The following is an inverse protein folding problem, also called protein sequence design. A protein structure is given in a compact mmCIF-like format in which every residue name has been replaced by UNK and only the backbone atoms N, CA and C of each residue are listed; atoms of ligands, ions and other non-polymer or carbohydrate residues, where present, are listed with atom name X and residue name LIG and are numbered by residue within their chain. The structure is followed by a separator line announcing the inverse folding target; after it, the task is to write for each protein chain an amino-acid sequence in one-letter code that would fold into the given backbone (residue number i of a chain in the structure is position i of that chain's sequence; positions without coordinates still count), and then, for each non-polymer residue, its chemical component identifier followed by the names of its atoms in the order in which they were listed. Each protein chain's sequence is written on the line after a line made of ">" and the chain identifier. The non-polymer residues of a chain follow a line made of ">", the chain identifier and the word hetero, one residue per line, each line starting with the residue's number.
data_IF_570837324755
#
_entry.id   IF_570837324755
#
_cell.length_a   1.000
_cell.length_b   1.000
_cell.length_c   1.000
_cell.angle_alpha   90.00
_cell.angle_beta   90.00
_cell.angle_gamma   90.00
#
_symmetry.space_group_name_H-M   'P 1'
#
loop_
_entity.id
_entity.type
_entity.pdbx_description
1 polymer ?
#
# COMPACT_ATOMS: atom_id res chain seq x y z
N UNK A 1 -25.89 7.52 43.39
CA UNK A 1 -26.93 8.04 42.33
C UNK A 1 -27.96 8.20 42.47
N UNK A 2 -28.84 8.35 43.41
CA UNK A 2 -30.12 8.80 44.00
C UNK A 2 -30.20 10.35 44.36
N UNK A 3 -28.89 11.22 44.81
CA UNK A 3 -29.17 12.40 45.11
C UNK A 3 -28.95 13.68 43.91
N UNK A 4 -28.29 12.96 42.85
CA UNK A 4 -28.25 13.50 41.40
C UNK A 4 -29.52 13.34 40.51
N UNK A 5 -30.71 12.70 41.06
CA UNK A 5 -31.76 12.93 40.33
C UNK A 5 -32.62 14.17 41.12
N UNK A 6 -32.78 14.67 42.53
CA UNK A 6 -33.06 15.57 43.27
C UNK A 6 -33.18 16.72 42.82
N UNK A 7 -32.42 17.25 42.11
CA UNK A 7 -32.35 19.25 41.47
C UNK A 7 -33.62 19.24 41.20
N UNK A 8 -33.93 20.53 41.62
CA UNK A 8 -35.48 20.83 41.01
C UNK A 8 -35.17 21.18 39.38
N UNK A 9 -34.04 21.62 38.97
CA UNK A 9 -33.65 21.69 37.37
C UNK A 9 -33.56 20.06 36.89
N UNK A 10 -33.72 18.69 37.29
CA UNK A 10 -33.89 17.48 36.71
C UNK A 10 -35.11 17.51 36.62
N UNK A 11 -36.51 17.51 37.53
CA UNK A 11 -37.42 17.55 37.28
C UNK A 11 -38.57 18.53 36.91
N UNK A 12 -38.42 19.63 36.59
CA UNK A 12 -38.76 20.77 35.47
C UNK A 12 -38.28 20.24 34.03
N UNK A 13 -37.54 19.29 33.74
CA UNK A 13 -36.97 19.04 32.68
C UNK A 13 -37.76 17.94 31.71
N UNK A 14 -38.58 18.13 30.92
CA UNK A 14 -39.35 17.45 29.33
C UNK A 14 -38.58 16.04 29.83
N UNK A 15 -39.33 14.96 29.47
CA UNK A 15 -38.85 13.52 29.42
C UNK A 15 -37.56 13.69 27.99
N UNK A 16 -36.30 13.63 28.17
CA UNK A 16 -35.34 13.09 27.23
C UNK A 16 -36.06 12.75 25.96
N UNK A 17 -36.85 11.91 26.12
CA UNK A 17 -37.73 11.34 24.64
C UNK A 17 -38.70 12.46 24.13
N UNK A 18 -39.50 13.44 24.87
CA UNK A 18 -40.44 14.42 24.06
C UNK A 18 -39.40 15.59 23.83
N UNK A 19 -38.29 15.84 24.06
CA UNK A 19 -37.49 17.00 23.78
C UNK A 19 -37.19 16.94 22.03
N UNK A 20 -37.16 18.54 21.82
CA UNK A 20 -36.66 18.81 20.37
C UNK A 20 -35.11 17.90 20.41
N UNK A 21 -34.84 17.28 19.37
CA UNK A 21 -33.46 16.64 18.82
C UNK A 21 -32.07 16.92 18.94
N UNK A 22 -32.71 18.69 18.45
CA UNK A 22 -31.23 19.24 18.65
C UNK A 22 -30.96 19.94 20.36
N UNK A 23 -31.56 20.10 21.11
CA UNK A 23 -31.97 20.35 22.40
C UNK A 23 -31.08 19.05 23.03
N UNK A 24 -31.30 17.80 22.38
CA UNK A 24 -31.16 16.68 23.24
C UNK A 24 -29.21 16.85 22.81
N UNK A 25 -29.33 16.49 21.84
CA UNK A 25 -27.91 16.74 21.43
C UNK A 25 -26.77 17.74 22.11
N UNK A 26 -27.42 19.18 21.83
CA UNK A 26 -26.80 20.16 23.12
C UNK A 26 -26.31 19.18 24.14
N UNK A 27 -27.78 19.48 25.08
CA UNK A 27 -27.34 18.85 26.63
C UNK A 27 -26.48 17.48 26.85
N UNK A 28 -26.77 16.54 25.68
CA UNK A 28 -25.67 15.09 25.86
C UNK A 28 -24.50 15.67 25.45
N UNK A 29 -23.71 17.00 24.78
CA UNK A 29 -22.73 17.49 24.60
C UNK A 29 -22.01 17.94 25.78
N UNK A 30 -22.48 19.30 26.53
CA UNK A 30 -22.42 19.74 27.37
C UNK A 30 -22.29 19.17 29.14
N UNK A 31 -23.23 17.91 29.25
CA UNK A 31 -23.12 16.51 29.89
C UNK A 31 -21.35 16.17 29.77
N UNK A 32 -21.32 15.49 28.64
CA UNK A 32 -19.95 14.99 27.78
C UNK A 32 -19.22 15.73 28.22
N UNK A 33 -18.73 16.68 28.43
CA UNK A 33 -17.61 17.70 28.41
C UNK A 33 -17.71 17.88 30.00
N UNK A 34 -18.66 17.71 31.10
CA UNK A 34 -18.30 18.15 32.57
C UNK A 34 -18.27 16.99 32.66
N UNK A 35 -18.30 15.93 32.88
CA UNK A 35 -17.86 14.57 32.72
C UNK A 35 -16.78 14.10 32.67
N UNK A 36 -15.72 14.56 31.25
CA UNK A 36 -14.49 14.60 30.83
C UNK A 36 -13.60 15.24 31.96
N UNK A 37 -14.51 16.84 31.84
CA UNK A 37 -13.53 17.39 32.82
C UNK A 37 -12.94 17.10 34.45
N UNK A 38 -14.36 16.22 34.87
CA UNK A 38 -14.08 15.71 36.10
C UNK A 38 -13.05 14.67 36.50
N UNK A 39 -13.12 13.49 34.76
CA UNK A 39 -12.39 12.19 34.41
C UNK A 39 -10.88 13.28 34.64
N UNK A 40 -10.60 14.22 34.40
CA UNK A 40 -9.36 14.73 34.09
C UNK A 40 -8.98 15.08 35.30
N UNK A 41 -9.26 16.07 36.16
CA UNK A 41 -9.34 16.55 37.65
C UNK A 41 -8.95 15.27 38.36
N UNK A 42 -9.88 14.27 38.35
CA UNK A 42 -9.39 13.14 39.24
C UNK A 42 -8.54 12.74 39.17
N UNK A 43 -7.87 12.21 37.64
CA UNK A 43 -6.65 12.08 37.32
C UNK A 43 -5.44 12.44 37.60
N UNK A 44 -5.31 13.76 37.62
CA UNK A 44 -4.50 14.40 38.15
C UNK A 44 -4.04 14.47 39.84
N UNK A 45 -5.21 14.76 40.24
CA UNK A 45 -5.15 14.56 41.94
C UNK A 45 -4.29 13.30 42.29
N UNK A 46 -4.28 12.28 41.48
CA UNK A 46 -3.99 10.67 41.83
C UNK A 46 -2.27 11.08 41.43
N UNK A 47 -1.93 11.82 41.05
CA UNK A 47 -0.79 12.19 40.50
C UNK A 47 0.77 12.65 41.01
N UNK A 48 -0.14 12.72 42.36
CA UNK A 48 0.77 14.14 43.40
C UNK A 48 1.84 14.83 43.01
N UNK A 49 1.54 15.86 42.02
CA UNK A 49 2.18 16.98 42.06
C UNK A 49 1.39 17.88 41.21
N UNK A 50 1.84 19.25 43.17
CA UNK A 50 1.03 20.18 42.96
C UNK A 50 1.60 21.34 41.85
N UNK A 51 1.85 21.01 40.88
CA UNK A 51 1.60 22.20 40.06
C UNK A 51 0.17 22.79 40.02
N UNK A 52 0.34 24.21 39.37
CA UNK A 52 -1.16 24.41 39.20
C UNK A 52 -1.81 23.88 37.71
N UNK A 53 -3.29 23.45 38.34
CA UNK A 53 -4.20 22.27 37.59
C UNK A 53 -3.93 24.02 36.32
N UNK A 54 -3.50 23.57 35.04
CA UNK A 54 -3.75 24.78 34.35
C UNK A 54 -4.88 23.87 33.58
N UNK A 55 -5.80 24.25 33.64
CA UNK A 55 -7.52 24.05 33.20
C UNK A 55 -7.33 23.53 31.54
N UNK A 56 -6.57 22.38 31.50
CA UNK A 56 -7.22 21.73 30.04
C UNK A 56 -8.52 21.81 29.56
N UNK A 57 -8.88 22.59 28.59
CA UNK A 57 -10.48 22.67 28.15
C UNK A 57 -9.99 21.26 27.40
N UNK A 58 -11.09 20.42 27.83
CA UNK A 58 -11.07 19.33 26.70
C UNK A 58 -11.38 19.11 25.03
N UNK A 59 -10.33 19.06 24.72
CA UNK A 59 -10.22 19.05 23.17
C UNK A 59 -11.26 17.81 22.87
N UNK A 60 -12.03 17.95 21.78
CA UNK A 60 -12.72 17.52 20.71
C UNK A 60 -12.27 17.08 19.58
N UNK A 61 -12.31 15.90 19.51
CA UNK A 61 -11.72 15.16 18.26
C UNK A 61 -12.39 15.53 17.48
N UNK A 62 -11.36 15.91 15.96
CA UNK A 62 -12.46 16.24 14.70
C UNK A 62 -13.70 15.36 14.57
N UNK A 63 -13.32 14.27 14.50
CA UNK A 63 -14.57 12.87 14.07
C UNK A 63 -15.84 12.75 14.73
N UNK A 64 -15.47 13.20 16.30
CA UNK A 64 -16.82 13.37 16.99
C UNK A 64 -17.18 14.54 16.59
N UNK A 65 -16.76 16.19 16.40
CA UNK A 65 -17.01 16.99 16.05
C UNK A 65 -17.66 16.70 14.77
N UNK A 66 -17.42 16.40 13.78
CA UNK A 66 -17.85 15.71 12.12
C UNK A 66 -19.61 14.94 13.06
N UNK A 67 -18.92 14.13 13.80
CA UNK A 67 -20.32 13.03 13.58
C UNK A 67 -21.81 13.88 14.14
N UNK A 68 -21.46 14.72 14.95
CA UNK A 68 -22.31 15.60 15.74
C UNK A 68 -22.93 16.86 14.71
N UNK A 69 -21.93 17.38 14.18
CA UNK A 69 -22.82 18.04 13.26
C UNK A 69 -23.28 17.66 11.64
N UNK A 70 -23.16 16.07 11.66
CA UNK A 70 -23.76 15.32 10.67
C UNK A 70 -25.30 15.21 11.54
N UNK A 71 -24.79 14.88 12.68
CA UNK A 71 -26.39 14.07 13.20
C UNK A 71 -27.56 15.37 13.40
N UNK A 72 -26.75 16.66 13.69
CA UNK A 72 -27.73 17.48 14.05
C UNK A 72 -28.21 17.97 12.83
N UNK A 73 -27.73 18.16 11.63
CA UNK A 73 -28.42 17.89 10.13
C UNK A 73 -29.41 17.14 9.63
N UNK A 74 -29.25 15.56 9.93
CA UNK A 74 -30.03 14.10 10.48
C UNK A 74 -31.56 14.63 11.36
N UNK A 75 -30.95 14.83 12.28
CA UNK A 75 -32.00 14.80 13.48
C UNK A 75 -33.12 16.10 13.13
N UNK A 76 -32.37 17.17 12.00
CA UNK A 76 -33.35 18.28 11.31
C UNK A 76 -34.69 18.50 10.67
N UNK A 77 -34.02 16.66 10.51
CA UNK A 77 -35.01 16.65 8.96
C UNK A 77 -35.32 15.32 9.02
N UNK A 78 -37.04 14.75 9.93
CA UNK A 78 -37.31 13.56 9.93
C UNK A 78 -37.67 12.47 8.72
N UNK A 79 -37.39 13.03 7.28
CA UNK A 79 -37.77 12.19 6.01
C UNK A 79 -36.08 11.58 5.98
N UNK A 80 -35.38 12.43 6.69
CA UNK A 80 -34.02 11.79 6.28
C UNK A 80 -33.92 10.31 6.19
N UNK A 81 -33.10 9.52 5.35
CA UNK A 81 -33.18 7.89 5.60
C UNK A 81 -32.19 7.84 7.22
N UNK A 82 -31.88 8.29 7.09
CA UNK A 82 -30.91 8.11 8.65
C UNK A 82 -31.47 8.56 9.98
N UNK A 83 -32.22 8.90 9.97
CA UNK A 83 -33.23 9.75 11.24
C UNK A 83 -33.09 8.62 12.31
N UNK A 84 -34.26 7.55 11.59
CA UNK A 84 -34.20 6.53 12.47
C UNK A 84 -32.65 5.96 12.91
N UNK A 85 -32.14 5.89 12.46
CA UNK A 85 -30.68 5.62 13.23
C UNK A 85 -29.81 6.26 13.83
N UNK A 86 -29.82 7.53 13.75
CA UNK A 86 -29.27 8.41 14.39
C UNK A 86 -29.74 9.09 15.81
N UNK A 87 -31.05 8.72 15.83
CA UNK A 87 -32.30 9.25 16.25
C UNK A 87 -32.26 8.32 17.67
N UNK A 88 -32.17 6.89 17.10
CA UNK A 88 -32.16 5.44 17.99
C UNK A 88 -30.26 5.42 18.69
N UNK A 89 -29.35 5.80 18.09
CA UNK A 89 -27.84 6.33 18.75
C UNK A 89 -28.12 7.17 20.20
N UNK A 90 -28.74 8.20 20.22
CA UNK A 90 -28.93 9.25 20.76
C UNK A 90 -30.07 8.77 21.87
N UNK A 91 -31.55 8.46 21.84
CA UNK A 91 -31.65 7.68 22.56
C UNK A 91 -31.31 6.43 23.20
N UNK A 92 -30.11 5.56 22.73
CA UNK A 92 -29.70 4.64 23.81
C UNK A 92 -28.83 4.84 24.64
N UNK A 93 -28.17 6.99 24.51
CA UNK A 93 -27.40 6.80 25.56
C UNK A 93 -28.29 7.12 27.11
N UNK A 94 -27.92 5.88 27.65
CA UNK A 94 -28.54 5.90 29.00
C UNK A 94 -27.66 5.83 30.42
N UNK A 95 -26.38 5.81 30.06
CA UNK A 95 -25.50 6.32 30.72
C UNK A 95 -25.43 7.45 30.90
N UNK A 96 -25.19 8.05 32.48
CA UNK A 96 -24.93 9.49 33.02
C UNK A 96 -25.66 10.53 32.36
N UNK A 97 -27.29 10.01 32.29
CA UNK A 97 -28.29 11.40 32.06
C UNK A 97 -28.63 11.65 30.35
N UNK A 98 -27.54 10.81 29.19
CA UNK A 98 -28.20 11.11 28.33
C UNK A 98 -26.49 11.53 27.97
N UNK A 99 -25.22 11.54 28.60
CA UNK A 99 -24.32 12.23 28.46
C UNK A 99 -23.59 11.96 26.94
N UNK A 100 -22.86 11.98 26.17
CA UNK A 100 -22.22 11.67 24.93
C UNK A 100 -20.93 11.81 25.69
N UNK A 101 -20.27 10.72 26.09
CA UNK A 101 -19.17 10.47 27.06
C UNK A 101 -18.27 9.89 26.33
N UNK A 102 -18.51 8.95 25.63
CA UNK A 102 -17.34 8.69 24.69
C UNK A 102 -16.66 9.30 23.20
N UNK A 103 -16.32 10.72 24.32
CA UNK A 103 -15.76 12.27 23.55
C UNK A 103 -14.47 11.47 22.63
N UNK A 104 -13.47 10.50 23.18
CA UNK A 104 -12.50 10.23 22.88
C UNK A 104 -12.68 8.90 21.77
N UNK A 105 -14.00 8.40 21.70
CA UNK A 105 -14.64 7.10 21.27
C UNK A 105 -14.60 7.08 19.50
N UNK A 106 -15.22 6.34 18.54
CA UNK A 106 -15.54 6.70 17.56
C UNK A 106 -17.08 6.40 17.68
N UNK A 107 -18.12 7.66 17.18
CA UNK A 107 -19.53 7.08 17.64
C UNK A 107 -19.84 6.83 16.57
N UNK A 108 -20.82 5.53 17.29
CA UNK A 108 -22.25 5.55 16.56
C UNK A 108 -20.82 3.66 15.30
N UNK A 109 -19.85 3.94 15.64
CA UNK A 109 -19.15 3.55 14.18
C UNK A 109 -19.20 1.66 13.69
N UNK A 110 -19.27 1.20 14.79
CA UNK A 110 -20.03 -0.21 14.48
C UNK A 110 -20.93 -1.01 14.15
N UNK A 111 -22.52 0.00 15.09
CA UNK A 111 -23.56 0.15 14.57
C UNK A 111 -23.89 0.39 12.83
N UNK A 112 -22.94 1.57 12.67
CA UNK A 112 -23.38 1.62 11.12
C UNK A 112 -22.71 1.02 10.46
N UNK A 113 -21.38 0.62 10.59
CA UNK A 113 -20.54 0.34 9.64
C UNK A 113 -20.84 -1.76 9.62
N UNK A 114 -21.30 -2.20 10.85
CA UNK A 114 -21.66 -3.26 10.44
C UNK A 114 -23.06 -3.14 11.22
N UNK A 115 -23.79 -2.20 10.70
CA UNK A 115 -25.21 -2.54 10.48
C UNK A 115 -25.98 -4.12 10.20
N UNK A 116 -27.09 -3.75 11.09
CA UNK A 116 -28.29 -5.20 11.74
C UNK A 116 -29.48 -4.51 10.62
N UNK A 117 -29.15 -4.10 10.09
CA UNK A 117 -30.72 -3.68 9.37
C UNK A 117 -31.13 -4.88 8.15
N UNK A 118 -32.49 -5.03 8.18
CA UNK A 118 -33.10 -5.96 7.35
C UNK A 118 -33.14 -5.76 5.81
N UNK A 119 -32.82 -4.34 5.77
CA UNK A 119 -32.85 -3.57 4.08
C UNK A 119 -30.76 -3.77 3.64
N UNK A 120 -30.80 -4.16 3.12
CA UNK A 120 -29.49 -4.07 2.29
C UNK A 120 -28.92 -2.88 1.78
N UNK A 121 -29.92 -2.21 1.28
CA UNK A 121 -30.05 -0.84 0.85
C UNK A 121 -29.81 0.01 1.94
N UNK A 122 -30.33 0.31 2.99
CA UNK A 122 -30.22 0.70 4.42
C UNK A 122 -28.64 0.67 4.74
N UNK A 123 -28.63 -0.55 5.50
CA UNK A 123 -27.39 -1.25 5.56
C UNK A 123 -25.72 -0.39 4.51
N UNK A 124 -26.45 -0.57 3.75
CA UNK A 124 -25.56 0.27 2.50
C UNK A 124 -25.27 1.61 2.51
N UNK A 125 -26.30 2.32 3.07
CA UNK A 125 -26.51 3.93 3.65
C UNK A 125 -25.56 3.63 4.83
N UNK A 126 -26.38 3.20 5.72
CA UNK A 126 -25.36 3.66 6.56
C UNK A 126 -23.54 3.11 7.36
N UNK A 127 -22.88 1.74 6.45
CA UNK A 127 -21.79 1.95 6.02
C UNK A 127 -21.61 2.88 5.05
N UNK A 128 -22.09 3.46 4.37
CA UNK A 128 -21.41 4.62 3.51
C UNK A 128 -21.05 5.82 4.07
N UNK A 129 -22.46 6.21 5.16
CA UNK A 129 -22.11 7.44 6.02
C UNK A 129 -21.15 7.03 7.25
N UNK A 130 -21.03 5.85 7.99
CA UNK A 130 -19.68 5.70 8.54
C UNK A 130 -18.46 5.60 8.33
N UNK A 131 -18.34 5.16 6.80
CA UNK A 131 -16.65 5.68 6.37
C UNK A 131 -16.78 7.26 5.84
N UNK A 132 -17.24 7.73 5.29
CA UNK A 132 -17.46 9.43 4.89
C UNK A 132 -17.33 10.06 6.31
N UNK A 133 -17.66 9.53 7.74
CA UNK A 133 -17.47 10.07 8.49
C UNK A 133 -15.69 10.13 9.05
N UNK A 134 -15.06 8.83 8.71
CA UNK A 134 -13.91 8.27 8.77
C UNK A 134 -13.42 8.93 8.35
N UNK A 135 -13.10 8.92 6.70
CA UNK A 135 -12.26 9.84 5.95
C UNK A 135 -12.32 11.51 6.28
N UNK A 136 -13.19 12.16 6.70
CA UNK A 136 -13.60 13.60 6.95
C UNK A 136 -13.25 13.53 8.30
N UNK A 137 -13.07 12.54 9.09
CA UNK A 137 -13.11 13.24 10.37
C UNK A 137 -11.43 12.87 11.04
N UNK A 138 -10.87 11.83 10.41
CA UNK A 138 -9.26 11.58 10.44
C UNK A 138 -8.12 12.77 9.64
N UNK A 139 -8.18 14.31 10.81
CA UNK A 139 -7.25 14.98 9.40
C UNK A 139 -5.83 15.40 10.49
N UNK A 140 -5.46 14.45 11.50
CA UNK A 140 -4.33 14.41 12.03
C UNK A 140 -4.07 13.41 12.82
N UNK A 141 -3.00 12.96 13.53
CA UNK A 141 -2.18 11.99 14.42
C UNK A 141 -3.54 11.87 15.61
N UNK A 142 -3.88 12.89 16.05
CA UNK A 142 -4.72 12.29 17.36
C UNK A 142 -6.16 11.91 16.84
N UNK A 143 -6.52 12.46 15.65
CA UNK A 143 -7.62 11.92 15.32
C UNK A 143 -7.80 10.87 14.70
N UNK A 144 -6.45 10.54 14.13
CA UNK A 144 -6.37 8.69 13.93
C UNK A 144 -6.21 8.15 14.87
N UNK A 145 -5.96 8.65 16.37
CA UNK A 145 -6.05 7.56 17.85
C UNK A 145 -6.98 7.86 18.13
N UNK A 146 -7.88 8.28 17.93
CA UNK A 146 -9.31 7.89 18.03
C UNK A 146 -9.76 7.41 17.08
N UNK A 147 -10.32 7.54 16.44
CA UNK A 147 -10.19 6.78 14.85
C UNK A 147 -9.83 5.22 14.73
N UNK A 148 -9.13 5.06 15.31
CA UNK A 148 -8.29 3.52 15.44
C UNK A 148 -8.82 2.75 16.58
N UNK A 149 -9.92 3.60 17.42
CA UNK A 149 -10.33 2.49 18.52
C UNK A 149 -11.53 1.35 17.91
N UNK A 150 -12.03 0.61 18.98
CA UNK A 150 -12.70 -0.22 18.82
C UNK A 150 -12.74 -1.05 17.43
N UNK A 151 -11.55 -1.39 16.84
CA UNK A 151 -10.48 -2.10 15.59
C UNK A 151 -11.34 -1.85 14.64
N UNK A 152 -11.51 -0.22 13.95
CA UNK A 152 -11.81 0.46 12.80
C UNK A 152 -10.62 -0.36 11.74
N UNK A 153 -9.55 -0.06 12.12
CA UNK A 153 -9.13 -0.02 11.07
C UNK A 153 -8.72 -1.81 10.36
N UNK A 154 -9.20 -2.76 11.43
CA UNK A 154 -9.39 -4.18 11.19
C UNK A 154 -10.48 -4.53 10.40
N UNK A 155 -11.50 -3.90 10.70
CA UNK A 155 -13.16 -3.80 9.92
C UNK A 155 -12.79 -3.40 8.98
N UNK A 156 -12.11 -2.22 8.43
CA UNK A 156 -12.01 -1.61 7.23
C UNK A 156 -11.11 -2.48 6.06
N UNK A 157 -10.39 -3.50 6.73
CA UNK A 157 -10.09 -4.45 6.08
C UNK A 157 -10.80 -5.71 5.41
N UNK A 158 -11.11 -6.08 6.55
CA UNK A 158 -12.07 -6.95 6.56
C UNK A 158 -13.18 -7.01 6.00
N UNK A 159 -13.88 -5.74 6.10
CA UNK A 159 -14.94 -5.50 4.78
C UNK A 159 -15.25 -5.74 3.53
N UNK A 160 -13.98 -5.54 2.89
CA UNK A 160 -13.13 -5.45 1.57
C UNK A 160 -13.30 -6.62 0.86
N UNK A 161 -13.18 -7.91 1.75
CA UNK A 161 -13.10 -8.99 1.34
C UNK A 161 -14.80 -9.73 1.14
N UNK A 162 -15.54 -9.34 1.68
CA UNK A 162 -17.11 -9.12 1.80
C UNK A 162 -17.43 -8.14 0.81
N UNK A 163 -17.37 -7.17 0.55
CA UNK A 163 -17.77 -6.35 -0.50
C UNK A 163 -17.05 -6.97 -1.84
N UNK A 164 -16.03 -7.42 -1.69
CA UNK A 164 -15.12 -7.82 -3.09
C UNK A 164 -16.38 -9.33 -3.57
N UNK A 165 -16.63 -10.17 -2.97
CA UNK A 165 -17.53 -11.43 -2.96
C UNK A 165 -18.95 -11.02 -3.63
N UNK A 166 -19.53 -9.54 -3.59
CA UNK A 166 -20.61 -9.37 -3.90
C UNK A 166 -20.37 -9.51 -5.42
N UNK A 167 -21.30 -10.39 -6.51
CA UNK A 167 -21.38 -10.26 -7.79
C UNK A 167 -21.84 -8.08 -8.18
N UNK A 168 -21.32 -7.75 -8.90
CA UNK A 168 -21.75 -6.47 -9.66
C UNK A 168 -22.96 -6.68 -9.78
N UNK A 169 -24.17 -6.00 -9.27
CA UNK A 169 -25.61 -6.00 -9.70
C UNK A 169 -25.96 -5.06 -10.67
N UNK A 170 -26.81 -4.84 -11.17
CA UNK A 170 -27.02 -3.76 -12.59
C UNK A 170 -27.27 -2.42 -11.47
N UNK A 171 -26.96 -1.15 -11.47
CA UNK A 171 -26.32 -0.34 -11.02
C UNK A 171 -25.95 -0.33 -9.42
N UNK A 172 -25.03 -1.07 -9.29
CA UNK A 172 -23.82 -1.20 -8.20
C UNK A 172 -22.67 -0.23 -8.59
N UNK A 173 -22.89 0.91 -7.92
CA UNK A 173 -22.06 1.74 -8.10
C UNK A 173 -20.57 1.36 -7.45
N UNK A 174 -19.77 1.13 -7.52
CA UNK A 174 -18.25 0.88 -6.90
C UNK A 174 -18.03 2.00 -5.29
N UNK A 175 -18.52 2.95 -5.66
CA UNK A 175 -18.96 3.96 -4.62
C UNK A 175 -18.35 3.43 -3.10
N UNK A 176 -18.95 2.33 -2.84
CA UNK A 176 -19.01 1.67 -1.64
C UNK A 176 -17.57 1.39 -1.16
N UNK A 177 -17.06 0.50 -2.24
CA UNK A 177 -15.41 0.06 -2.39
C UNK A 177 -14.49 0.90 -2.81
N UNK A 178 -14.83 2.18 -3.46
CA UNK A 178 -13.85 3.35 -3.80
C UNK A 178 -14.10 4.17 -2.32
N UNK A 179 -15.23 4.88 -1.81
CA UNK A 179 -15.09 5.13 -0.27
C UNK A 179 -14.40 4.28 0.65
N UNK A 180 -14.24 3.23 0.87
CA UNK A 180 -12.97 2.52 1.65
C UNK A 180 -12.09 2.67 1.55
N UNK A 181 -11.40 2.50 0.04
CA UNK A 181 -9.84 2.67 -0.17
C UNK A 181 -9.80 4.21 0.06
N UNK A 182 -10.70 4.83 -0.20
CA UNK A 182 -10.07 6.34 -0.34
C UNK A 182 -10.24 6.60 1.07
N UNK A 183 -11.12 5.96 2.03
CA UNK A 183 -10.91 6.40 3.45
C UNK A 183 -9.76 5.29 4.09
N UNK A 184 -9.09 4.29 3.62
CA UNK A 184 -7.70 3.75 4.02
C UNK A 184 -6.89 4.49 3.73
N UNK A 185 -6.90 5.55 2.49
CA UNK A 185 -5.73 6.87 1.78
C UNK A 185 -5.43 8.00 2.84
N UNK A 186 -6.92 8.15 3.03
CA UNK A 186 -7.17 9.09 4.01
C UNK A 186 -6.63 9.66 5.34
N UNK A 187 -6.87 8.11 6.33
CA UNK A 187 -6.38 7.58 7.28
C UNK A 187 -4.98 7.34 7.65
N UNK A 188 -4.68 7.12 6.01
CA UNK A 188 -2.77 7.17 6.34
C UNK A 188 -2.25 8.51 5.92
N UNK A 189 -2.99 9.20 4.91
CA UNK A 189 -2.45 10.36 4.72
C UNK A 189 -2.06 11.54 6.08
N UNK A 190 -3.53 11.49 6.56
CA UNK A 190 -3.97 12.54 7.27
C UNK A 190 -3.15 11.97 8.55
N UNK A 191 -3.51 10.55 9.12
CA UNK A 191 -2.94 10.11 10.54
C UNK A 191 -1.26 10.56 10.78
N UNK A 192 -0.93 10.74 10.02
CA UNK A 192 0.83 10.75 10.30
C UNK A 192 1.25 9.76 10.28
N UNK A 193 2.94 9.63 10.94
CA UNK A 193 3.29 8.41 10.88
C UNK A 193 3.45 7.93 11.63
N UNK A 194 1.99 7.87 13.09
CA UNK A 194 1.96 6.68 13.77
C UNK A 194 0.94 6.27 12.96
N UNK A 195 -0.29 6.80 12.20
CA UNK A 195 -0.89 5.84 11.53
C UNK A 195 -0.41 4.96 10.04
N UNK A 196 0.64 5.00 9.65
CA UNK A 196 1.34 4.34 9.07
C UNK A 196 2.04 3.35 9.34
N UNK A 197 2.81 3.53 10.56
CA UNK A 197 3.22 2.32 11.41
C UNK A 197 2.28 1.26 12.07
N UNK A 198 1.75 1.78 12.41
CA UNK A 198 0.33 1.13 13.38
C UNK A 198 -0.47 0.42 11.86
N UNK A 199 -0.50 1.06 11.15
CA UNK A 199 -1.30 -0.09 9.59
C UNK A 199 -0.71 -0.64 9.19
N UNK A 200 0.44 -0.42 8.93
CA UNK A 200 1.76 -1.85 8.65
C UNK A 200 1.67 -2.43 9.62
N UNK A 201 2.16 -2.45 11.09
CA UNK A 201 1.91 -3.53 11.95
C UNK A 201 0.21 -4.47 11.88
N UNK A 202 -0.51 -3.96 11.47
CA UNK A 202 -1.87 -4.42 11.33
C UNK A 202 -2.17 -5.13 10.12
N UNK A 203 -1.03 -5.44 9.45
CA UNK A 203 -0.99 -6.07 7.94
C UNK A 203 -1.64 -5.23 6.74
N UNK A 204 -1.83 -4.38 6.68
CA UNK A 204 -2.25 -3.65 5.74
C UNK A 204 -1.46 -4.06 3.91
N UNK A 205 0.00 -4.21 3.96
CA UNK A 205 0.49 -4.77 2.68
C UNK A 205 0.35 -6.32 2.62
N UNK A 206 0.29 -7.36 3.39
CA UNK A 206 -0.27 -8.45 3.19
C UNK A 206 -1.61 -8.18 2.65
N UNK A 207 -2.37 -7.73 3.35
CA UNK A 207 -3.98 -7.21 2.59
C UNK A 207 -4.27 -6.58 1.33
N UNK A 208 -3.57 -5.87 1.18
CA UNK A 208 -3.11 -5.50 -0.39
C UNK A 208 -2.70 -6.38 -1.31
N UNK A 209 -1.58 -6.95 -0.57
CA UNK A 209 -1.28 -8.25 -1.77
C UNK A 209 -2.60 -9.66 -1.57
N UNK A 210 -3.26 -9.98 -0.50
CA UNK A 210 -4.42 -10.64 -0.87
C UNK A 210 -5.09 -10.09 -1.47
N UNK A 211 -6.06 -8.58 -1.45
CA UNK A 211 -6.78 -8.33 -2.91
C UNK A 211 -6.47 -8.53 -4.23
N UNK A 212 -5.18 -8.27 -4.19
CA UNK A 212 -4.46 -8.48 -5.84
C UNK A 212 -4.29 -9.94 -6.15
N UNK A 213 -4.06 -10.88 -5.16
CA UNK A 213 -3.48 -12.25 -5.18
C UNK A 213 -5.00 -13.22 -5.53
N UNK A 214 -6.19 -12.45 -4.73
CA UNK A 214 -7.30 -13.13 -4.30
C UNK A 214 -7.91 -13.90 -5.31
N UNK A 215 -8.52 -15.32 -5.36
CA UNK A 215 -9.46 -15.81 -6.25
C UNK A 215 -10.65 -15.04 -7.18
N UNK A 216 -11.00 -13.92 -6.37
CA UNK A 216 -12.08 -12.86 -6.57
C UNK A 216 -11.41 -11.23 -7.36
N UNK A 217 -10.13 -11.51 -7.32
CA UNK A 217 -9.43 -10.23 -8.12
C UNK A 217 -10.35 -9.35 -9.23
N UNK A 218 -10.59 -10.29 -10.01
CA UNK A 218 -11.45 -10.20 -11.41
C UNK A 218 -12.86 -9.32 -10.95
N UNK A 219 -13.75 -9.33 -10.09
CA UNK A 219 -14.64 -8.89 -8.91
C UNK A 219 -14.56 -7.87 -8.37
N UNK A 220 -13.86 -8.07 -7.24
CA UNK A 220 -12.89 -7.45 -6.88
C UNK A 220 -12.73 -5.62 -7.54
N UNK A 221 -11.46 -6.12 -8.55
CA UNK A 221 -10.82 -4.76 -8.69
C UNK A 221 -11.47 -5.00 -10.71
N UNK A 222 -12.91 -5.40 -10.84
CA UNK A 222 -13.57 -5.37 -12.99
C UNK A 222 -13.50 -4.04 -12.98
N UNK A 223 -13.64 -2.58 -12.29
CA UNK A 223 -13.61 -1.15 -13.31
C UNK A 223 -11.74 -0.75 -13.33
N UNK A 224 -11.86 -0.08 -13.86
CA UNK A 224 -10.57 0.60 -13.92
C UNK A 224 -10.25 1.72 -13.16
N UNK A 225 -11.35 2.87 -12.47
CA UNK A 225 -11.50 3.83 -11.43
C UNK A 225 -11.20 2.76 -10.30
N UNK A 226 -11.89 1.90 -9.48
CA UNK A 226 -11.36 1.13 -8.61
C UNK A 226 -10.21 0.72 -8.23
N UNK A 227 -9.14 -0.10 -9.54
CA UNK A 227 -7.73 -0.23 -9.62
C UNK A 227 -6.98 1.07 -9.59
N UNK A 228 -7.27 2.28 -10.33
CA UNK A 228 -6.66 3.02 -9.74
C UNK A 228 -6.83 3.88 -8.47
N UNK A 229 -8.01 3.64 -7.61
CA UNK A 229 -8.04 3.96 -6.31
C UNK A 229 -7.06 3.30 -5.91
N UNK A 230 -6.80 1.79 -5.87
CA UNK A 230 -6.13 0.72 -5.15
C UNK A 230 -4.78 1.11 -5.71
N UNK A 231 -4.20 1.41 -6.79
CA UNK A 231 -3.03 1.67 -6.90
C UNK A 231 -2.63 2.86 -6.05
N UNK A 232 -3.25 3.92 -6.09
CA UNK A 232 -2.63 5.19 -5.05
C UNK A 232 -2.95 4.69 -3.80
N UNK A 233 -3.58 3.99 -3.26
CA UNK A 233 -3.74 3.42 -1.84
C UNK A 233 -2.41 2.79 -2.09
N UNK A 234 -1.58 1.37 -2.58
CA UNK A 234 -0.55 1.22 -2.66
C UNK A 234 0.65 2.45 -2.59
N UNK A 235 0.38 3.57 -3.61
CA UNK A 235 1.79 4.41 -3.79
C UNK A 235 1.54 5.38 -2.06
N UNK A 236 0.42 5.49 -1.98
CA UNK A 236 0.63 6.31 -0.97
C UNK A 236 0.98 5.48 0.27
N UNK A 237 0.90 4.29 0.42
CA UNK A 237 1.61 3.41 1.22
C UNK A 237 3.23 3.50 1.51
N UNK A 238 3.19 2.95 0.23
CA UNK A 238 5.08 3.18 0.32
C UNK A 238 6.09 4.15 0.13
N UNK A 239 5.14 5.35 -0.57
CA UNK A 239 5.66 6.39 0.16
C UNK A 239 5.69 6.91 1.41
N UNK A 240 4.81 6.55 2.46
CA UNK A 240 4.86 6.70 3.54
C UNK A 240 6.08 5.57 4.47
N UNK A 241 6.05 4.74 4.12
CA UNK A 241 7.36 3.41 4.33
C UNK A 241 8.53 4.52 4.11
N UNK A 242 8.72 5.23 2.97
CA UNK A 242 10.01 5.52 2.53
C UNK A 242 10.25 6.49 3.66
N UNK A 243 9.15 7.52 3.93
CA UNK A 243 9.53 8.47 4.98
C UNK A 243 9.60 8.04 6.43
N UNK A 244 8.68 7.32 7.10
CA UNK A 244 8.87 6.43 8.28
C UNK A 244 10.27 6.31 8.92
N UNK A 245 11.36 5.94 7.89
CA UNK A 245 12.76 5.08 8.46
C UNK A 245 12.63 4.36 9.25
N UNK A 246 12.21 3.44 8.54
CA UNK A 246 12.07 1.77 9.41
C UNK A 246 13.09 1.63 10.15
N UNK A 247 13.23 0.89 11.23
CA UNK A 247 14.22 0.47 12.03
C UNK A 247 14.80 -1.16 10.90
N UNK A 248 15.74 -1.63 11.74
CA UNK A 248 16.25 -2.92 11.03
C UNK A 248 15.23 -4.24 10.67
N UNK A 249 14.67 -4.40 11.66
CA UNK A 249 13.37 -5.50 11.53
C UNK A 249 12.11 -4.44 11.13
N UNK A 250 11.76 -3.89 10.84
CA UNK A 250 10.84 -3.32 9.97
C UNK A 250 11.35 -2.73 8.41
N UNK A 251 12.45 -3.23 8.42
CA UNK A 251 13.13 -2.89 6.69
C UNK A 251 12.98 -4.32 6.51
N UNK A 252 13.62 -5.77 7.28
CA UNK A 252 13.46 -6.38 6.45
C UNK A 252 12.17 -7.27 6.37
N UNK A 253 11.13 -6.96 6.84
CA UNK A 253 9.56 -7.08 6.88
C UNK A 253 9.33 -6.43 5.57
N UNK A 254 9.52 -5.10 5.35
CA UNK A 254 8.98 -4.32 4.30
C UNK A 254 9.68 -5.24 2.97
N UNK A 255 11.12 -5.72 3.07
CA UNK A 255 11.52 -5.95 1.80
C UNK A 255 10.58 -7.39 1.50
N UNK A 256 10.61 -8.05 2.51
CA UNK A 256 9.54 -9.39 1.83
C UNK A 256 8.46 -9.37 1.29
N UNK A 257 7.15 -7.81 2.17
CA UNK A 257 6.20 -8.08 1.48
C UNK A 257 6.20 -7.05 0.02
N UNK A 258 6.74 -5.88 0.34
CA UNK A 258 6.80 -5.42 -1.20
C UNK A 258 7.40 -6.61 -2.54
N UNK A 259 8.42 -7.61 -2.15
CA UNK A 259 8.72 -8.52 -3.18
C UNK A 259 7.26 -9.26 -3.38
N UNK A 260 6.32 -9.98 -2.48
CA UNK A 260 5.13 -10.49 -2.44
C UNK A 260 4.08 -9.31 -3.89
N UNK A 261 4.08 -7.90 -2.92
CA UNK A 261 3.58 -6.81 -3.78
C UNK A 261 3.89 -7.03 -5.24
N UNK A 262 5.22 -6.86 -5.74
CA UNK A 262 5.52 -6.36 -6.89
C UNK A 262 4.57 -7.10 -7.71
N UNK A 263 4.67 -8.87 -7.46
CA UNK A 263 4.16 -10.24 -8.41
C UNK A 263 2.66 -9.39 -8.20
N UNK A 264 1.92 -9.72 -7.08
CA UNK A 264 0.86 -8.98 -7.05
C UNK A 264 0.16 -8.22 -8.16
N UNK A 265 1.41 -6.56 -8.03
CA UNK A 265 0.83 -5.78 -9.58
C UNK A 265 0.92 -6.11 -10.80
N UNK A 266 1.57 -6.43 -10.94
CA UNK A 266 2.21 -7.34 -12.43
C UNK A 266 0.87 -7.79 -12.66
N UNK A 267 0.84 -8.68 -12.21
CA UNK A 267 -0.47 -9.75 -12.60
C UNK A 267 -1.69 -8.48 -12.45
N UNK A 268 -2.12 -7.60 -11.76
CA UNK A 268 -3.18 -6.58 -11.97
C UNK A 268 -2.82 -6.04 -13.02
N UNK A 269 -1.80 -5.79 -13.70
CA UNK A 269 -1.04 -5.08 -15.11
C UNK A 269 -1.84 -5.85 -16.14
N UNK A 270 -1.21 -7.31 -16.12
CA UNK A 270 -1.55 -8.31 -17.26
C UNK A 270 -3.10 -8.58 -17.32
N UNK A 271 -3.92 -8.78 -16.20
CA UNK A 271 -5.17 -8.78 -15.79
C UNK A 271 -5.71 -7.30 -16.65
N UNK A 272 -5.64 -6.36 -16.56
CA UNK A 272 -5.73 -5.36 -17.15
C UNK A 272 -5.81 -5.21 -18.49
N UNK A 273 -4.74 -5.40 -19.13
CA UNK A 273 -4.38 -5.79 -20.65
C UNK A 273 -5.38 -7.10 -21.28
N UNK A 274 -5.09 -8.18 -20.70
CA UNK A 274 -6.09 -9.16 -20.95
C UNK A 274 -7.84 -9.18 -21.18
N UNK A 275 -7.87 -8.17 -20.17
CA UNK A 275 -9.82 -8.14 -19.76
C UNK A 275 -10.06 -7.42 -20.83
N UNK A 276 -9.48 -6.69 -21.62
CA UNK A 276 -9.88 -5.66 -22.94
C UNK A 276 -11.04 -5.20 -21.96
N UNK A 277 -10.71 -4.08 -21.32
CA UNK A 277 -11.04 -2.67 -20.79
C UNK A 277 -11.25 -1.92 -21.85
N UNK A 278 -10.23 -2.18 -22.93
CA UNK A 278 -9.81 -1.04 -24.26
C UNK A 278 -11.64 -1.30 -24.83
N UNK A 279 -11.93 -0.78 -24.70
CA UNK A 279 -13.70 -0.01 -25.41
C UNK A 279 -13.49 -0.40 -26.88
N UNK A 280 -14.59 -1.14 -26.96
CA UNK A 280 -14.83 -2.29 -28.30
C UNK A 280 -14.79 -1.27 -29.74
N UNK A 281 -14.59 -0.36 -29.64
CA UNK A 281 -14.25 0.67 -30.82
C UNK A 281 -12.94 0.53 -31.48
N UNK A 282 -12.01 0.32 -31.07
CA UNK A 282 -10.76 0.39 -31.94
C UNK A 282 -10.03 1.91 -31.51
N UNK A 283 -10.60 2.46 -31.78
CA UNK A 283 -10.28 4.42 -30.95
C UNK A 283 -9.70 4.54 -30.19
N UNK A 284 -8.08 4.79 -30.60
CA UNK A 284 -7.31 5.23 -29.59
C UNK A 284 -6.78 4.46 -27.94
N UNK A 285 -5.72 3.97 -27.90
CA UNK A 285 -5.48 3.61 -26.28
C UNK A 285 -5.82 4.88 -25.46
N UNK A 286 -7.42 4.72 -24.61
CA UNK A 286 -7.90 6.05 -23.54
C UNK A 286 -6.97 6.32 -22.85
N UNK A 287 -6.82 7.33 -22.79
CA UNK A 287 -5.94 8.42 -22.11
C UNK A 287 -5.93 7.77 -20.67
N UNK A 288 -7.20 7.09 -20.09
CA UNK A 288 -6.96 6.35 -18.59
C UNK A 288 -6.40 5.46 -18.71
N UNK A 289 -5.99 4.59 -19.83
CA UNK A 289 -5.12 3.60 -19.66
C UNK A 289 -3.60 3.88 -19.94
N UNK A 290 -3.21 4.56 -20.87
CA UNK A 290 -1.81 5.39 -20.96
C UNK A 290 -1.35 5.65 -19.09
N UNK A 291 -2.45 6.53 -18.32
CA UNK A 291 -2.28 7.24 -16.83
C UNK A 291 -2.25 5.71 -16.11
N UNK A 292 -2.66 4.88 -16.18
CA UNK A 292 -2.95 3.61 -15.67
C UNK A 292 -1.44 2.98 -16.14
N UNK A 293 -0.92 2.40 -16.78
CA UNK A 293 0.18 1.74 -17.51
C UNK A 293 1.55 2.73 -16.36
N UNK A 294 0.97 3.70 -16.61
CA UNK A 294 1.73 5.33 -16.14
C UNK A 294 2.43 5.28 -14.49
N UNK A 295 1.03 4.64 -13.78
CA UNK A 295 0.95 4.67 -12.60
C UNK A 295 1.54 3.72 -12.00
N UNK A 296 1.30 2.32 -12.41
CA UNK A 296 2.22 0.98 -12.53
C UNK A 296 3.35 1.16 -12.26
N UNK A 297 4.00 1.74 -13.61
CA UNK A 297 5.67 2.10 -13.78
C UNK A 297 6.09 2.49 -12.68
N UNK A 298 5.05 3.63 -12.31
CA UNK A 298 5.96 4.75 -11.21
C UNK A 298 5.80 3.92 -9.79
N UNK A 299 4.91 3.00 -9.85
CA UNK A 299 4.66 2.35 -8.35
C UNK A 299 5.43 1.06 -8.58
N UNK A 300 6.39 0.45 -9.92
CA UNK A 300 7.21 -0.27 -9.90
C UNK A 300 8.81 0.33 -9.09
N UNK A 301 8.79 1.51 -9.99
CA UNK A 301 9.89 2.46 -9.50
C UNK A 301 9.89 2.37 -8.00
N UNK A 302 9.04 3.09 -7.68
CA UNK A 302 8.75 3.43 -5.79
C UNK A 302 9.45 2.22 -4.96
N UNK A 303 8.71 0.68 -5.52
CA UNK A 303 9.28 -0.28 -5.12
C UNK A 303 10.37 -0.93 -5.39
N UNK A 304 11.03 -0.63 -6.35
CA UNK A 304 12.58 -0.78 -6.17
C UNK A 304 13.45 -0.04 -5.50
N UNK A 305 13.13 1.43 -5.13
CA UNK A 305 14.09 2.28 -4.51
C UNK A 305 13.81 2.27 -3.07
N UNK A 306 12.55 1.49 -2.86
CA UNK A 306 12.58 1.58 -1.67
C UNK A 306 12.80 0.01 -0.83
N UNK A 307 12.89 -1.18 -1.69
CA UNK A 307 14.07 -2.40 -1.83
C UNK A 307 15.64 -2.04 -1.82
N UNK A 308 16.13 -0.94 -2.47
CA UNK A 308 17.08 -0.60 -2.97
C UNK A 308 17.58 0.39 -0.97
N UNK A 309 16.71 1.17 -0.53
CA UNK A 309 16.86 1.80 0.67
C UNK A 309 16.60 0.76 1.80
N UNK A 310 15.71 -0.39 1.54
CA UNK A 310 15.57 -1.37 2.97
C UNK A 310 16.88 -2.71 2.89
N UNK A 311 17.83 -2.59 1.31
CA UNK A 311 18.92 -3.38 1.42
C UNK A 311 20.41 -2.71 2.13
N UNK A 312 20.51 -1.31 1.71
CA UNK A 312 22.01 -0.88 2.12
C UNK A 312 21.34 -0.86 3.94
N UNK A 313 20.34 -0.89 4.10
CA UNK A 313 20.04 -0.72 6.10
C UNK A 313 20.41 -2.44 6.64
N UNK A 314 20.38 -3.67 5.86
CA UNK A 314 19.96 -4.77 6.23
C UNK A 314 21.69 -5.23 6.33
N UNK A 315 22.78 -4.30 6.15
CA UNK A 315 24.06 -4.21 5.73
C UNK A 315 24.54 -6.11 5.65
N UNK A 316 24.13 -6.98 5.18
CA UNK A 316 24.17 -8.40 5.04
C UNK A 316 24.07 -8.25 3.25
N UNK A 317 24.54 -9.23 2.74
CA UNK A 317 24.40 -10.42 1.93
C UNK A 317 23.14 -10.69 2.23
N UNK A 318 22.20 -10.60 2.09
CA UNK A 318 20.83 -10.79 2.46
C UNK A 318 20.30 -11.37 1.02
N UNK A 319 21.01 -12.88 0.56
CA UNK A 319 20.85 -13.43 -0.19
C UNK A 319 20.21 -13.02 -1.89
N UNK A 320 21.05 -12.46 -2.52
CA UNK A 320 20.67 -12.73 -3.93
C UNK A 320 20.78 -14.10 -4.08
N UNK A 321 20.93 -14.98 -2.97
CA UNK A 321 21.41 -16.52 -2.70
C UNK A 321 19.71 -17.07 -2.60
N UNK A 322 18.44 -16.62 -2.07
CA UNK A 322 17.45 -16.94 -1.62
C UNK A 322 16.63 -17.04 -2.94
N UNK A 323 16.27 -18.01 -3.89
CA UNK A 323 14.96 -18.36 -4.28
C UNK A 323 14.45 -18.34 -3.79
N UNK A 324 13.81 -17.38 -3.17
CA UNK A 324 12.36 -17.55 -2.49
C UNK A 324 11.43 -18.01 -3.11
N UNK A 325 10.46 -18.52 -2.44
CA UNK A 325 9.53 -19.10 -3.19
C UNK A 325 8.47 -17.67 -3.79
N UNK A 326 8.59 -16.66 -2.98
CA UNK A 326 7.74 -15.64 -3.76
C UNK A 326 8.29 -14.50 -4.50
N UNK A 327 9.75 -15.04 -5.27
CA UNK A 327 9.82 -14.35 -6.20
C UNK A 327 9.54 -14.47 -7.82
N UNK A 328 9.51 -13.54 -8.32
CA UNK A 328 9.31 -13.34 -9.69
C UNK A 328 10.02 -14.21 -10.66
N UNK A 329 8.47 -14.84 -10.78
CA UNK A 329 8.53 -15.99 -12.20
C UNK A 329 9.70 -15.43 -13.25
N UNK A 330 10.43 -15.80 -14.24
CA UNK A 330 11.32 -15.56 -15.06
C UNK A 330 10.55 -15.19 -16.42
N UNK A 331 9.32 -15.94 -16.87
CA UNK A 331 8.25 -16.14 -17.62
C UNK A 331 7.38 -14.99 -17.61
N UNK A 332 7.35 -14.05 -16.36
CA UNK A 332 6.52 -13.30 -16.32
C UNK A 332 7.47 -11.79 -16.09
N UNK A 333 8.69 -11.83 -15.85
CA UNK A 333 9.16 -10.91 -16.05
C UNK A 333 10.13 -10.81 -17.33
N UNK A 334 9.80 -11.74 -18.07
CA UNK A 334 10.58 -11.63 -19.81
C UNK A 334 9.02 -10.70 -20.28
N UNK A 335 7.95 -11.42 -20.03
CA UNK A 335 6.51 -10.72 -20.84
C UNK A 335 6.94 -9.00 -20.47
N UNK A 336 6.77 -8.27 -19.27
CA UNK A 336 6.64 -7.57 -19.06
C UNK A 336 8.19 -6.48 -19.90
N UNK A 337 9.67 -7.43 -20.09
CA UNK A 337 10.52 -6.57 -20.43
C UNK A 337 10.13 -6.44 -22.28
N UNK A 338 9.56 -7.53 -22.84
CA UNK A 338 8.69 -7.64 -24.23
C UNK A 338 7.86 -6.74 -24.50
N UNK A 339 6.88 -6.55 -23.66
CA UNK A 339 5.59 -5.46 -23.66
C UNK A 339 6.54 -3.88 -23.48
N UNK A 340 6.71 -4.05 -22.60
CA UNK A 340 7.81 -2.62 -22.35
C UNK A 340 8.97 -2.26 -22.87
N UNK A 341 9.00 -3.43 -24.01
CA UNK A 341 10.47 -2.67 -25.68
C UNK A 341 9.88 -1.43 -26.62
N UNK A 342 8.31 -1.70 -26.64
CA UNK A 342 8.08 -0.34 -26.92
C UNK A 342 7.78 1.16 -26.36
N UNK A 343 8.44 1.21 -25.49
CA UNK A 343 7.93 2.46 -24.60
C UNK A 343 9.14 2.61 -23.95
N UNK A 344 10.22 3.19 -24.54
CA UNK A 344 11.48 3.75 -24.18
C UNK A 344 11.39 4.82 -22.93
N UNK A 345 10.66 5.31 -22.27
CA UNK A 345 10.39 6.38 -21.20
C UNK A 345 10.00 5.46 -20.41
N UNK A 346 9.09 4.38 -20.43
CA UNK A 346 9.19 3.15 -19.00
C UNK A 346 9.97 2.54 -18.92
N UNK A 347 10.72 1.88 -19.90
CA UNK A 347 11.62 0.53 -20.46
C UNK A 347 12.73 1.03 -19.10
N UNK A 348 13.29 1.81 -19.22
CA UNK A 348 14.67 1.70 -18.21
C UNK A 348 14.08 1.86 -16.50
N UNK A 349 13.15 2.45 -16.06
CA UNK A 349 12.46 2.44 -15.20
C UNK A 349 11.93 1.03 -14.70
N UNK A 350 11.34 0.47 -15.57
CA UNK A 350 10.46 -1.37 -15.93
C UNK A 350 11.80 -2.46 -15.16
N UNK A 351 13.02 -2.14 -16.10
CA UNK A 351 13.96 -3.00 -16.01
C UNK A 351 14.70 -2.80 -14.69
N UNK A 352 15.41 -1.49 -14.73
CA UNK A 352 15.27 -1.02 -13.18
C UNK A 352 14.71 -1.62 -11.88
N UNK A 353 13.38 -1.90 -11.68
CA UNK A 353 12.42 -2.29 -10.53
C UNK A 353 12.91 -3.89 -11.04
N UNK A 354 12.80 -4.65 -12.11
CA UNK A 354 12.95 -6.12 -12.35
C UNK A 354 14.16 -6.83 -11.24
N UNK A 355 15.10 -5.90 -11.77
CA UNK A 355 16.68 -6.08 -11.48
C UNK A 355 16.43 -6.39 -10.48
N UNK A 356 16.61 -5.57 -9.46
CA UNK A 356 16.35 -5.81 -7.88
C UNK A 356 15.60 -6.53 -7.16
N UNK A 357 14.61 -7.08 -7.66
CA UNK A 357 13.61 -8.06 -7.02
C UNK A 357 14.25 -9.55 -7.31
N UNK A 358 13.76 -10.47 -6.40
CA UNK A 358 14.10 -11.69 -6.49
C UNK A 358 13.54 -12.27 -7.28
N UNK A 359 14.01 -13.32 -7.94
CA UNK A 359 13.35 -14.63 -8.90
C UNK A 359 13.39 -15.49 -8.85
N UNK A 360 12.36 -16.52 -9.04
CA UNK A 360 12.39 -17.65 -9.17
C UNK A 360 12.42 -18.45 -10.44
N UNK A 361 13.27 -19.93 -10.54
CA UNK A 361 13.52 -20.24 -11.80
C UNK A 361 13.43 -21.40 -11.96
N UNK A 362 12.68 -21.79 -12.28
CA UNK A 362 11.94 -23.26 -12.30
C UNK A 362 12.93 -24.25 -13.39
N UNK A 363 13.58 -25.45 -12.54
CA UNK A 363 14.79 -25.75 -13.32
C UNK A 363 15.28 -26.47 -14.72
N UNK A 364 14.10 -26.09 -15.69
CA UNK A 364 13.82 -27.29 -16.50
C UNK A 364 13.30 -26.44 -17.44
N UNK A 365 12.27 -25.82 -17.25
CA UNK A 365 11.52 -24.85 -18.20
C UNK A 365 12.24 -23.73 -18.66
N UNK A 366 12.93 -23.06 -17.89
CA UNK A 366 13.02 -21.86 -17.80
C UNK A 366 14.43 -21.47 -18.30
N UNK A 367 15.10 -22.27 -18.36
CA UNK A 367 16.37 -22.46 -19.24
C UNK A 367 16.25 -20.98 -20.18
N UNK A 368 15.88 -21.28 -21.41
CA UNK A 368 15.53 -20.22 -22.39
C UNK A 368 15.05 -18.97 -22.41
N UNK A 369 14.12 -19.21 -21.16
CA UNK A 369 13.19 -18.05 -20.93
C UNK A 369 14.60 -17.22 -20.26
N UNK A 370 15.06 -17.54 -19.09
CA UNK A 370 16.73 -17.09 -18.57
C UNK A 370 17.73 -16.75 -19.58
N UNK A 371 18.26 -17.28 -20.50
CA UNK A 371 18.97 -16.42 -21.28
C UNK A 371 18.39 -15.41 -22.16
N UNK A 372 17.33 -15.50 -22.69
CA UNK A 372 16.54 -14.56 -23.08
C UNK A 372 15.91 -13.28 -22.22
N UNK A 373 15.88 -13.51 -21.28
CA UNK A 373 15.84 -12.49 -20.37
C UNK A 373 16.99 -11.59 -19.97
N UNK A 374 18.69 -12.21 -19.74
CA UNK A 374 19.95 -12.02 -19.34
C UNK A 374 20.02 -10.90 -21.00
N UNK A 375 19.66 -11.74 -21.74
CA UNK A 375 19.57 -10.96 -23.04
C UNK A 375 19.28 -9.43 -23.43
N UNK A 376 17.58 -9.45 -22.95
CA UNK A 376 16.88 -8.06 -22.90
C UNK A 376 17.55 -7.35 -21.78
N UNK A 377 17.59 -7.99 -20.69
CA UNK A 377 18.29 -6.90 -19.80
C UNK A 377 19.38 -6.09 -19.97
N UNK A 378 20.70 -6.95 -20.33
CA UNK A 378 21.82 -6.31 -20.93
C UNK A 378 21.50 -5.54 -22.12
N UNK A 379 20.82 -5.43 -23.00
CA UNK A 379 20.40 -4.83 -24.45
C UNK A 379 19.56 -3.44 -23.93
N UNK A 380 19.00 -3.99 -22.97
CA UNK A 380 18.41 -2.42 -22.12
C UNK A 380 19.55 -1.74 -21.64
N UNK A 381 20.50 -2.15 -21.30
CA UNK A 381 21.88 -1.29 -20.53
C UNK A 381 22.42 -0.34 -21.71
N UNK A 382 23.10 -1.62 -22.85
CA UNK A 382 23.62 -0.87 -23.83
C UNK A 382 22.96 0.18 -24.69
N UNK A 383 21.68 -0.06 -24.96
CA UNK A 383 21.23 0.94 -25.50
C UNK A 383 20.79 2.62 -24.90
N UNK A 384 20.58 2.13 -23.56
CA UNK A 384 20.15 3.37 -23.00
C UNK A 384 21.20 4.35 -21.92
N UNK A 385 21.41 5.55 -22.53
CA UNK A 385 22.12 6.07 -21.48
C UNK A 385 21.50 6.73 -20.43
N UNK A 386 20.42 6.97 -20.23
CA UNK A 386 20.01 7.34 -18.72
C UNK A 386 20.89 7.20 -17.15
N UNK A 387 20.70 7.91 -16.14
CA UNK A 387 21.53 7.75 -14.99
C UNK A 387 20.82 6.85 -14.57
N UNK A 388 19.61 5.79 -14.95
CA UNK A 388 18.99 5.45 -14.29
C UNK A 388 19.72 4.00 -13.32
N UNK A 389 20.75 3.56 -14.61
CA UNK A 389 21.31 2.55 -15.13
C UNK A 389 22.65 2.70 -13.63
N UNK A 390 23.01 4.04 -13.40
CA UNK A 390 24.37 4.30 -12.26
C UNK A 390 24.00 3.33 -10.86
N UNK A 391 22.87 3.42 -10.90
CA UNK A 391 22.78 2.70 -9.20
C UNK A 391 21.83 1.32 -9.64
N UNK A 392 21.34 0.59 -10.64
CA UNK A 392 20.95 -0.42 -10.56
C UNK A 392 22.01 -1.46 -11.51
N UNK A 393 23.25 -1.05 -11.99
CA UNK A 393 23.69 -1.97 -13.01
C UNK A 393 24.58 -2.74 -12.49
N UNK A 394 25.21 -2.65 -11.04
CA UNK A 394 25.49 -3.29 -9.92
C UNK A 394 24.89 -4.72 -9.25
N UNK A 395 23.34 -4.03 -9.49
CA UNK A 395 22.31 -5.05 -8.83
C UNK A 395 22.40 -6.09 -10.19
N UNK A 396 22.58 -5.69 -11.55
CA UNK A 396 22.31 -5.87 -12.78
C UNK A 396 23.51 -6.98 -12.87
N UNK A 397 24.50 -6.79 -12.77
CA UNK A 397 25.71 -7.87 -12.93
C UNK A 397 25.69 -8.98 -11.96
N UNK A 398 25.36 -8.63 -10.59
CA UNK A 398 25.26 -9.15 -9.53
C UNK A 398 24.36 -10.65 -10.30
N UNK A 399 23.04 -9.73 -10.39
CA UNK A 399 21.73 -10.97 -11.05
C UNK A 399 21.77 -11.81 -11.95
N UNK A 400 22.92 -11.16 -13.28
CA UNK A 400 23.53 -12.41 -14.29
C UNK A 400 24.26 -13.58 -13.31
N UNK A 401 25.50 -13.01 -13.08
CA UNK A 401 26.29 -13.35 -11.97
C UNK A 401 25.42 -14.91 -11.17
N UNK A 402 24.28 -14.44 -10.49
CA UNK A 402 23.52 -15.47 -9.98
C UNK A 402 22.80 -16.61 -11.23
N UNK A 403 22.30 -15.51 -12.41
CA UNK A 403 21.56 -16.65 -13.14
C UNK A 403 22.57 -17.58 -13.63
N UNK A 404 23.67 -16.90 -13.92
CA UNK A 404 24.84 -17.70 -14.74
C UNK A 404 25.33 -19.27 -14.10
N UNK A 405 25.40 -19.47 -12.48
CA UNK A 405 25.66 -19.95 -11.91
C UNK A 405 24.01 -21.43 -11.48
N UNK A 406 23.09 -20.33 -11.54
CA UNK A 406 21.36 -21.34 -12.09
C UNK A 406 21.25 -21.75 -13.29
N UNK A 407 21.43 -21.39 -14.09
CA UNK A 407 20.96 -21.69 -15.33
C UNK A 407 21.97 -22.74 -16.29
N UNK A 408 23.11 -22.57 -15.64
CA UNK A 408 24.73 -23.37 -16.12
C UNK A 408 24.74 -22.84 -17.60
N UNK A 409 25.23 -24.55 -18.25
CA UNK A 409 25.54 -24.23 -19.33
C UNK A 409 24.49 -23.33 -20.56
N UNK A 410 23.58 -23.34 -20.18
CA UNK A 410 22.64 -22.64 -21.40
C UNK A 410 23.03 -20.98 -20.74
N UNK A 411 23.71 -19.99 -20.14
CA UNK A 411 23.98 -18.97 -19.90
C UNK A 411 25.22 -18.74 -20.06
N UNK A 412 26.39 -20.12 -19.83
CA UNK A 412 28.18 -19.62 -19.31
C UNK A 412 28.21 -20.10 -20.87
N UNK A 413 29.18 -19.36 -21.36
CA UNK A 413 30.10 -19.04 -22.66
C UNK A 413 28.92 -18.73 -23.74
N UNK A 414 27.95 -18.49 -23.34
CA UNK A 414 26.80 -17.65 -24.44
C UNK A 414 27.76 -16.44 -25.26
N UNK A 415 28.39 -16.68 -26.61
CA UNK A 415 28.55 -15.65 -27.15
C UNK A 415 27.36 -13.86 -26.96
N UNK A 416 26.28 -14.22 -27.13
CA UNK A 416 25.61 -12.66 -27.43
C UNK A 416 25.99 -12.32 -26.14
N UNK A 417 25.71 -13.00 -24.81
CA UNK A 417 25.44 -12.64 -23.23
C UNK A 417 26.74 -11.88 -23.05
N UNK A 418 27.81 -12.39 -23.31
CA UNK A 418 29.54 -12.28 -23.11
C UNK A 418 29.67 -10.37 -24.14
N UNK A 419 29.39 -10.55 -25.19
CA UNK A 419 29.54 -9.78 -26.12
C UNK A 419 28.88 -8.40 -25.34
N UNK A 420 27.77 -8.32 -24.75
CA UNK A 420 27.10 -7.97 -24.19
C UNK A 420 27.29 -7.31 -23.09
N UNK A 421 27.95 -8.24 -22.01
CA UNK A 421 28.52 -7.55 -21.12
C UNK A 421 29.84 -7.26 -21.00
N UNK A 422 30.75 -6.91 -22.43
CA UNK A 422 31.88 -6.62 -22.29
C UNK A 422 31.63 -4.93 -23.22
N UNK A 423 30.10 -5.46 -23.79
CA UNK A 423 29.78 -3.89 -24.63
C UNK A 423 29.61 -2.91 -23.20
N UNK A 424 29.15 -3.30 -21.64
CA UNK A 424 28.80 -2.35 -20.23
C UNK A 424 30.34 -1.99 -19.52
N UNK A 425 31.14 -2.67 -20.04
CA UNK A 425 32.42 -2.53 -19.50
C UNK A 425 32.90 -0.72 -19.13
N UNK A 426 32.75 -0.12 -20.34
CA UNK A 426 32.95 1.29 -19.82
C UNK A 426 31.91 1.92 -19.22
N UNK A 427 30.47 1.75 -19.15
CA UNK A 427 29.28 2.25 -18.77
C UNK A 427 30.23 1.71 -16.62
N UNK A 428 30.43 0.86 -16.69
CA UNK A 428 30.78 0.17 -15.29
C UNK A 428 31.98 0.59 -15.04
N UNK A 429 32.96 1.43 -15.74
CA UNK A 429 34.09 2.18 -15.47
C UNK A 429 33.25 3.21 -14.78
N UNK A 430 32.27 4.06 -15.73
CA UNK A 430 31.77 5.13 -15.37
C UNK A 430 30.98 5.38 -13.80
N UNK A 431 30.72 4.03 -13.55
CA UNK A 431 29.91 4.16 -11.63
C UNK A 431 30.58 3.12 -10.63
N UNK A 432 31.45 3.42 -11.11
CA UNK A 432 32.92 2.19 -10.32
C UNK A 432 32.47 0.88 -10.00
N UNK A 433 31.47 0.51 -10.71
CA UNK A 433 30.92 -1.26 -10.72
C UNK A 433 32.01 -2.14 -11.41
N UNK A 434 32.85 -1.64 -11.36
CA UNK A 434 33.92 -2.63 -12.49
C UNK A 434 34.50 -3.87 -11.82
N UNK A 435 34.30 -3.70 -10.25
CA UNK A 435 34.61 -5.52 -9.37
C UNK A 435 33.51 -6.15 -10.08
N UNK A 436 31.97 -5.80 -9.91
CA UNK A 436 30.89 -6.93 -9.96
C UNK A 436 31.12 -6.62 -11.64
N UNK A 437 31.66 -6.05 -12.47
CA UNK A 437 31.91 -6.07 -14.25
C UNK A 437 32.67 -8.17 -13.85
N UNK A 438 33.93 -7.84 -13.61
CA UNK A 438 34.53 -8.50 -13.47
C UNK A 438 34.15 -9.99 -12.90
N UNK A 439 33.59 -10.01 -11.76
CA UNK A 439 33.03 -11.12 -11.05
C UNK A 439 31.44 -12.04 -12.18
N UNK A 440 31.23 -10.51 -12.65
CA UNK A 440 30.10 -11.16 -13.43
C UNK A 440 30.95 -11.74 -14.79
N UNK A 441 31.70 -11.38 -15.34
CA UNK A 441 32.53 -11.72 -16.28
C UNK A 441 32.99 -13.29 -16.20
N UNK A 442 33.67 -13.36 -14.84
CA UNK A 442 34.25 -14.42 -14.78
C UNK A 442 33.25 -15.83 -14.72
N UNK A 443 31.91 -14.95 -13.51
CA UNK A 443 31.05 -16.55 -13.50
C UNK A 443 30.48 -16.77 -14.62
N UNK A 444 30.75 -16.25 -15.63
CA UNK A 444 29.78 -16.38 -17.08
C UNK A 444 31.45 -17.21 -17.92
N UNK A 445 32.11 -17.14 -18.03
CA UNK A 445 33.19 -17.37 -18.32
C UNK A 445 34.02 -19.10 -17.73
N UNK A 446 33.49 -20.51 -18.70
CA UNK A 446 34.23 -21.64 -18.13
C UNK A 446 35.22 -21.23 -18.19
N UNK A 447 36.23 -22.16 -17.51
CA UNK A 447 38.05 -21.97 -17.53
C UNK A 447 37.93 -22.74 -18.50
N UNK A 448 37.89 -23.84 -19.01
CA UNK A 448 38.35 -24.37 -20.33
C UNK A 448 38.27 -24.04 -21.55
N UNK A 449 37.36 -23.07 -21.90
CA UNK A 449 36.73 -22.09 -22.88
C UNK A 449 37.39 -20.40 -22.74
N UNK A 450 38.46 -20.34 -22.09
CA UNK A 450 38.68 -18.91 -21.89
C UNK A 450 39.99 -18.65 -23.19
N UNK A 451 41.05 -19.50 -23.76
CA UNK A 451 41.60 -19.74 -24.66
C UNK A 451 40.78 -19.66 -25.90
N UNK A 452 40.50 -19.62 -26.37
CA UNK A 452 39.53 -20.20 -27.48
C UNK A 452 38.90 -18.69 -27.83
N UNK A 453 37.92 -18.24 -26.47
CA UNK A 453 37.08 -16.63 -26.75
C UNK A 453 37.76 -15.53 -26.63
N UNK A 454 39.42 -15.78 -26.52
CA UNK A 454 40.18 -14.71 -26.29
C UNK A 454 40.76 -14.39 -27.89
N UNK A 455 40.62 -15.57 -29.05
CA UNK A 455 41.28 -15.25 -30.02
C UNK A 455 39.87 -14.40 -31.27
N UNK A 456 38.39 -14.96 -30.66
CA UNK A 456 37.32 -14.53 -31.39
C UNK A 456 37.34 -12.99 -31.00
N UNK A 457 37.39 -12.17 -29.77
CA UNK A 457 36.94 -11.03 -29.51
C UNK A 457 38.16 -10.02 -30.61
N UNK A 458 39.06 -10.44 -30.49
CA UNK A 458 39.94 -9.70 -31.55
C UNK A 458 40.40 -7.88 -31.01
N UNK A 459 39.67 -8.01 -29.76
CA UNK A 459 40.17 -6.33 -28.59
C UNK A 459 40.92 -7.41 -27.75
N UNK A 460 42.22 -6.23 -28.17
CA UNK A 460 43.52 -6.33 -27.94
C UNK A 460 43.63 -5.90 -26.08
N UNK A 461 42.74 -4.96 -25.66
CA UNK A 461 42.47 -4.49 -24.38
C UNK A 461 41.80 -5.68 -23.34
N UNK A 462 40.88 -6.39 -23.48
CA UNK A 462 39.82 -7.64 -23.61
C UNK A 462 41.07 -8.54 -23.27
N UNK A 463 41.67 -9.08 -24.34
CA UNK A 463 42.55 -9.78 -24.11
C UNK A 463 43.89 -9.48 -23.54
N UNK A 464 44.52 -9.03 -22.98
CA UNK A 464 45.50 -8.05 -21.70
C UNK A 464 44.54 -8.14 -20.54
N UNK A 465 43.11 -7.89 -20.49
CA UNK A 465 42.53 -7.85 -19.29
C UNK A 465 42.27 -9.14 -19.00
N UNK A 466 42.13 -10.10 -19.62
CA UNK A 466 41.77 -11.71 -18.86
C UNK A 466 42.84 -11.98 -19.16
N UNK A 467 44.32 -11.88 -19.47
CA UNK A 467 45.52 -12.14 -18.87
C UNK A 467 45.77 -11.57 -17.44
N UNK A 468 45.73 -10.78 -16.93
CA UNK A 468 45.74 -10.73 -15.50
C UNK A 468 45.04 -11.16 -14.97
N UNK A 469 43.49 -11.48 -15.47
CA UNK A 469 43.00 -12.54 -14.71
C UNK A 469 43.28 -14.41 -14.07
N UNK A 470 43.60 -14.33 -14.84
CA UNK A 470 44.68 -16.10 -15.25
C UNK A 470 45.90 -15.88 -14.17
#
# INVERSE_FOLDING_TARGET
>A
MKQAFNTQEAHDLIDFRERPQIEMILNSVQRGLVVRRSELLTRENNKGNDLPIRLRVPMFPAVSALFLARASLVLSNPIDPMFGTINGYFLRLSDHHGAYKDITGLPAFISLFSSSSDSSLQAQKERLWALELLRDGTVDEYSYKIASRRYAPTLLFTSFDSLACCYPSPGDDDREKNLLIETIETILNSGGRYAAIHMMRMGLLPWIRGVLAGRHFSLSLHTLSIRFSFLKLISTALDLMDKTDPTSELAEYILIEISGLFKSIVHLYFDTIQSNLIDRHGERMNQSYTDFCGAIYKLLHTINLLALNCRERINGDFGLSSSTANGIEISVACSILSETSTNEMWRAKVVSSIVVLPFRVDSSKDLSLTKKFCISLLSSVVRDDSDIWNQTLVFLLRRISLLSVLAGETIRDDPDIISLILSCQLRCMQVSALSEWKECLISLLSVENLPGFLDEIGNQSVISFLQQLS
#
